data_IF_633117730898
#
_entry.id   IF_633117730898
#
_cell.length_a   1.000
_cell.length_b   1.000
_cell.length_c   1.000
_cell.angle_alpha   90.00
_cell.angle_beta   90.00
_cell.angle_gamma   90.00
#
_symmetry.space_group_name_H-M   'P 1'
#
loop_
_entity.id
_entity.type
_entity.pdbx_description
1 polymer ?
#
# COMPACT_ATOMS: atom_id res chain seq x y z
N UNK A 1 -2.95 -14.98 -9.39
CA UNK A 1 -3.47 -14.61 -7.89
C UNK A 1 -2.91 -13.10 -7.68
N UNK A 2 -4.12 -12.85 -7.11
CA UNK A 2 -4.47 -11.15 -6.61
C UNK A 2 -3.51 -10.90 -5.57
N UNK A 3 -2.78 -9.93 -5.69
CA UNK A 3 -2.00 -9.48 -4.63
C UNK A 3 -1.90 -8.06 -3.84
N UNK A 4 -1.61 -7.29 -2.88
CA UNK A 4 -1.80 -5.90 -2.93
C UNK A 4 -0.21 -5.65 -2.52
N UNK A 5 0.02 -5.13 -3.23
CA UNK A 5 1.62 -4.34 -2.68
C UNK A 5 1.72 -3.01 -3.30
N UNK A 6 3.01 -2.48 -3.27
CA UNK A 6 3.52 -1.11 -3.31
C UNK A 6 4.16 -1.04 -5.08
N UNK A 7 3.69 0.20 -5.26
CA UNK A 7 3.94 0.60 -6.94
C UNK A 7 4.59 2.06 -6.63
N UNK A 8 5.78 2.25 -7.03
CA UNK A 8 6.51 2.83 -7.34
C UNK A 8 5.89 4.08 -8.17
N UNK A 9 5.89 5.92 -7.39
CA UNK A 9 5.64 6.64 -7.69
C UNK A 9 6.07 7.67 -7.56
N UNK A 10 6.26 9.16 -7.81
CA UNK A 10 6.78 10.05 -7.53
C UNK A 10 8.25 10.50 -8.60
N UNK A 11 8.76 11.76 -8.00
CA UNK A 11 10.40 11.84 -8.40
C UNK A 11 11.49 11.07 -7.91
N UNK A 12 12.60 11.20 -8.98
CA UNK A 12 13.68 10.27 -8.76
C UNK A 12 14.04 10.29 -7.45
N UNK A 13 14.31 11.20 -6.69
CA UNK A 13 14.65 11.65 -5.61
C UNK A 13 13.64 11.96 -4.24
N UNK A 14 12.11 11.41 -4.54
CA UNK A 14 11.50 11.40 -3.64
C UNK A 14 10.30 10.97 -4.07
N UNK A 15 10.40 9.22 -3.59
CA UNK A 15 10.30 8.07 -4.04
C UNK A 15 8.34 8.46 -3.35
N UNK A 16 7.19 7.76 -3.89
CA UNK A 16 6.30 7.89 -3.56
C UNK A 16 5.48 6.71 -4.05
N UNK A 17 4.64 5.73 -2.62
CA UNK A 17 4.68 4.65 -2.85
C UNK A 17 2.72 4.47 -3.00
N UNK A 18 2.20 3.98 -3.82
CA UNK A 18 0.70 3.33 -3.53
C UNK A 18 0.46 2.34 -3.35
N UNK A 19 -0.56 1.76 -2.49
CA UNK A 19 -0.54 0.60 -2.26
C UNK A 19 -1.52 0.16 -2.75
N UNK A 20 -1.82 -0.89 -3.90
CA UNK A 20 -2.42 -1.27 -4.59
C UNK A 20 -2.93 -2.62 -4.87
N UNK A 21 -4.21 -2.98 -5.32
CA UNK A 21 -4.77 -4.68 -5.70
C UNK A 21 -4.39 -4.57 -7.00
N UNK A 22 -3.58 -6.03 -7.65
CA UNK A 22 -2.96 -5.86 -8.78
C UNK A 22 -2.99 -7.83 -9.12
N UNK A 23 -2.79 -8.18 -10.28
CA UNK A 23 -2.43 -10.07 -10.51
C UNK A 23 -0.36 -9.62 -10.80
N UNK A 24 -0.83 -10.43 -10.14
CA UNK A 24 1.86 -10.90 -9.47
C UNK A 24 2.30 -10.92 -10.34
N UNK A 25 1.17 -10.84 -11.73
CA UNK A 25 2.39 -11.25 -12.68
C UNK A 25 2.14 -10.15 -13.74
N UNK A 26 1.22 -8.92 -12.81
CA UNK A 26 1.70 -7.42 -13.20
C UNK A 26 3.14 -6.77 -13.26
N UNK A 27 3.72 -5.88 -13.50
CA UNK A 27 5.04 -5.38 -13.30
C UNK A 27 4.44 -4.54 -12.39
N UNK A 28 5.31 -3.82 -11.17
CA UNK A 28 5.31 -3.44 -9.81
C UNK A 28 4.65 -2.14 -9.81
N UNK A 29 5.43 -1.73 -11.41
CA UNK A 29 4.17 0.09 -11.94
C UNK A 29 3.50 0.13 -12.76
N UNK A 30 3.25 -1.00 -13.30
CA UNK A 30 2.22 -1.29 -14.21
C UNK A 30 0.61 -1.09 -13.99
N UNK A 31 -0.27 -1.61 -14.38
CA UNK A 31 -1.70 -2.06 -14.62
C UNK A 31 -1.82 -2.51 -12.86
N UNK A 32 -3.02 -1.72 -12.08
CA UNK A 32 -3.53 -2.17 -11.08
C UNK A 32 -4.88 -2.04 -11.32
N UNK A 33 -5.82 -2.93 -10.34
CA UNK A 33 -7.14 -2.97 -10.13
C UNK A 33 -7.62 -1.80 -9.46
N UNK A 34 -7.17 -1.68 -8.22
CA UNK A 34 -7.56 -0.24 -7.37
C UNK A 34 -6.69 -0.12 -6.65
N UNK A 35 -6.58 1.53 -5.56
CA UNK A 35 -5.51 1.83 -5.36
C UNK A 35 -6.08 2.00 -4.47
N UNK A 36 -5.51 1.15 -2.94
CA UNK A 36 -5.90 1.24 -1.54
C UNK A 36 -5.49 2.54 -0.32
N UNK A 37 -4.09 2.51 -1.00
CA UNK A 37 -3.60 3.47 0.34
C UNK A 37 -2.22 4.12 -0.52
N UNK A 38 -1.31 4.98 0.38
CA UNK A 38 -0.07 5.54 0.09
C UNK A 38 0.82 5.31 1.28
N UNK A 39 2.34 5.60 0.87
CA UNK A 39 3.12 5.41 1.67
C UNK A 39 3.93 6.33 1.09
N UNK A 40 4.62 7.98 2.06
CA UNK A 40 5.55 8.69 1.47
C UNK A 40 6.86 8.59 2.76
N UNK A 41 7.92 7.97 2.87
CA UNK A 41 8.88 7.38 3.50
C UNK A 41 9.77 9.00 3.80
N UNK A 42 9.37 10.02 2.47
CA UNK A 42 10.14 11.14 2.99
C UNK A 42 8.97 12.48 3.49
N UNK A 43 7.59 12.35 4.28
CA UNK A 43 6.50 12.69 4.53
C UNK A 43 7.52 13.10 5.79
N UNK A 44 6.98 14.62 6.17
CA UNK A 44 7.81 15.67 7.44
C UNK A 44 6.91 14.67 8.49
N UNK A 45 7.12 15.16 9.81
CA UNK A 45 6.83 14.39 11.34
C UNK A 45 5.14 14.52 11.20
N UNK A 46 4.95 16.05 10.74
CA UNK A 46 3.46 16.48 11.25
C UNK A 46 2.47 16.08 9.85
N UNK A 47 3.05 15.42 8.81
CA UNK A 47 2.44 14.25 7.51
C UNK A 47 2.16 13.38 7.79
N UNK A 48 1.14 12.92 7.30
CA UNK A 48 0.85 11.54 7.43
C UNK A 48 1.44 10.99 5.92
N UNK A 49 2.49 10.14 6.83
CA UNK A 49 3.39 9.60 5.37
C UNK A 49 2.60 8.21 5.17
N UNK A 50 1.51 8.10 5.71
CA UNK A 50 0.99 6.12 5.78
C UNK A 50 -0.47 6.29 5.79
N UNK A 51 -1.18 6.05 4.71
CA UNK A 51 -2.69 5.80 4.83
C UNK A 51 -3.03 4.78 3.91
N UNK A 52 -4.05 4.27 4.65
CA UNK A 52 -4.70 2.69 4.44
C UNK A 52 -6.09 2.72 4.50
N UNK A 53 -6.76 2.23 3.01
CA UNK A 53 -8.35 2.54 3.03
C UNK A 53 -8.72 0.75 3.77
N UNK A 54 -8.47 1.01 5.02
CA UNK A 54 -8.69 -0.36 5.81
C UNK A 54 -10.71 -1.41 5.31
N UNK A 55 -11.08 -0.27 4.68
CA UNK A 55 -12.65 -1.47 4.28
C UNK A 55 -12.40 -2.09 3.32
N UNK A 56 -11.72 -1.02 2.27
CA UNK A 56 -10.78 -2.21 0.87
C UNK A 56 -10.14 -3.05 1.18
N UNK A 57 -9.09 -2.88 1.65
CA UNK A 57 -7.95 -3.87 2.44
C UNK A 57 -8.52 -5.08 3.03
N UNK A 58 -9.68 -5.13 3.67
CA UNK A 58 -10.33 -5.97 4.21
C UNK A 58 -11.53 -6.71 2.98
N UNK A 59 -11.98 -5.94 2.33
CA UNK A 59 -12.56 -6.64 1.60
C UNK A 59 -12.21 -7.59 0.07
N UNK A 60 -10.43 -7.16 -0.01
CA UNK A 60 -9.62 -7.73 -1.05
C UNK A 60 -9.19 -9.06 -0.01
N UNK A 61 -8.73 -8.49 0.90
CA UNK A 61 -8.46 -10.26 2.26
C UNK A 61 -9.43 -11.35 2.04
N UNK A 62 -10.41 -10.27 2.48
CA UNK A 62 -11.32 -11.50 2.59
C UNK A 62 -11.97 -12.13 0.91
N UNK A 63 -11.62 -11.45 -0.63
CA UNK A 63 -11.83 -12.19 -1.15
C UNK A 63 -10.58 -13.14 -1.78
N UNK A 64 -9.64 -13.27 -1.16
CA UNK A 64 -8.55 -14.08 -1.11
C UNK A 64 -6.90 -13.30 -1.88
N UNK A 65 -7.52 -12.29 -1.86
CA UNK A 65 -5.85 -11.26 -2.03
C UNK A 65 -4.81 -11.26 -1.17
N UNK A 66 -3.85 -11.59 -1.12
CA UNK A 66 -2.58 -11.46 -0.49
C UNK A 66 -1.73 -10.62 -0.10
N UNK A 67 -0.98 -9.90 1.04
CA UNK A 67 -0.15 -9.08 1.42
C UNK A 67 1.23 -9.26 0.67
N UNK A 68 1.76 -8.85 0.17
CA UNK A 68 3.28 -8.86 -0.07
C UNK A 68 3.82 -8.09 1.60
N UNK A 69 5.06 -8.26 1.48
CA UNK A 69 5.95 -8.81 2.52
C UNK A 69 6.07 -6.82 3.22
N UNK A 70 6.38 -6.40 2.62
CA UNK A 70 6.75 -4.58 2.54
C UNK A 70 4.94 -4.34 2.90
N UNK A 71 4.05 -4.88 1.89
CA UNK A 71 2.70 -3.90 2.34
C UNK A 71 2.18 -4.72 3.66
N UNK A 72 2.67 -6.04 3.75
CA UNK A 72 2.04 -6.33 5.34
C UNK A 72 2.51 -5.41 6.54
N UNK A 73 3.77 -5.13 6.64
CA UNK A 73 4.68 -4.34 7.52
C UNK A 73 3.87 -3.12 7.43
N UNK A 74 3.55 -2.48 6.37
CA UNK A 74 3.07 -0.82 6.19
C UNK A 74 1.74 -0.99 7.01
N UNK A 75 1.02 -2.31 6.75
CA UNK A 75 -0.69 -2.22 7.48
C UNK A 75 -0.51 -2.63 8.64
N UNK A 76 0.64 -3.57 9.27
CA UNK A 76 0.71 -3.55 10.76
C UNK A 76 1.41 -2.29 11.05
N UNK A 77 2.11 -1.21 10.73
CA UNK A 77 2.51 -0.08 11.41
C UNK A 77 1.57 1.14 11.17
N UNK A 78 0.72 0.91 10.57
CA UNK A 78 -0.55 1.85 10.37
C UNK A 78 -1.35 1.81 11.46
N UNK A 79 -1.82 0.38 11.45
CA UNK A 79 -2.95 -0.28 12.94
C UNK A 79 -2.11 0.23 14.58
N UNK A 80 -1.08 -0.09 14.07
CA UNK A 80 -0.50 0.02 15.72
C UNK A 80 -0.35 1.86 16.29
N UNK A 81 -0.07 2.53 14.96
CA UNK A 81 -0.55 4.00 14.90
C UNK A 81 -2.16 4.51 15.00
N UNK A 82 -2.93 3.51 14.50
CA UNK A 82 -4.42 4.29 14.80
C UNK A 82 -4.95 3.51 15.96
N UNK A 83 -4.17 2.75 16.64
CA UNK A 83 -4.44 2.19 17.91
C UNK A 83 -3.64 2.70 19.30
N UNK A 84 -2.41 3.46 19.02
CA UNK A 84 -2.28 4.09 20.18
C UNK A 84 -3.12 5.84 19.88
#
# INVERSE_FOLDING_TARGET
MVVIRLARSGAKKRPFYNMIVTDSRNRRDGRFVERIGYYNPVAAENESGLSVNTERLAYWQGNGAQLSPTAARLVKQFNAKKAA
#
